data_IF_397275817809
#
_entry.id   IF_397275817809
#
_cell.length_a   1.000
_cell.length_b   1.000
_cell.length_c   1.000
_cell.angle_alpha   90.00
_cell.angle_beta   90.00
_cell.angle_gamma   90.00
#
_symmetry.space_group_name_H-M   'P 1'
#
loop_
_entity.id
_entity.type
_entity.pdbx_description
1 polymer ?
#
# COMPACT_ATOMS: atom_id res chain seq x y z
N UNK A 1 -9.49 0.00 2.21
CA UNK A 1 -9.74 0.32 0.84
C UNK A 1 -8.41 -0.87 0.70
N UNK A 2 -8.82 -1.41 -0.64
CA UNK A 2 -7.55 -2.53 -1.21
C UNK A 2 -6.99 -2.49 -2.29
N UNK A 3 -6.35 -2.21 -2.99
CA UNK A 3 -5.85 -1.90 -4.49
C UNK A 3 -5.30 -2.72 -4.92
N UNK A 4 -4.57 -3.36 -6.22
CA UNK A 4 -4.02 -4.51 -6.91
C UNK A 4 -3.13 -4.25 -7.71
N UNK A 5 -1.65 -4.81 -8.00
CA UNK A 5 -0.84 -3.93 -8.94
C UNK A 5 -0.30 -5.45 -9.14
N UNK A 6 0.61 -4.99 -11.00
CA UNK A 6 1.12 -6.01 -11.44
C UNK A 6 2.65 -5.64 -11.17
N UNK A 7 3.49 -6.29 -11.23
CA UNK A 7 4.85 -6.52 -11.15
C UNK A 7 5.42 -6.88 -12.32
N UNK A 8 4.55 -7.41 -13.49
CA UNK A 8 5.21 -7.70 -14.58
C UNK A 8 6.65 -6.30 -15.25
N UNK A 9 6.74 -5.54 -15.13
CA UNK A 9 7.56 -4.60 -15.33
C UNK A 9 9.44 -4.71 -14.90
N UNK A 10 9.29 -6.02 -13.67
CA UNK A 10 10.00 -6.58 -12.92
C UNK A 10 10.39 -8.06 -13.62
N UNK A 11 10.30 -8.05 -14.69
CA UNK A 11 10.73 -9.59 -15.18
C UNK A 11 11.57 -9.41 -16.18
N UNK A 12 11.84 -8.40 -17.23
CA UNK A 12 12.76 -8.28 -18.12
C UNK A 12 13.77 -7.32 -17.42
N UNK A 13 14.24 -6.92 -16.24
CA UNK A 13 15.32 -6.20 -15.19
C UNK A 13 16.68 -7.09 -15.59
N UNK A 14 17.79 -6.12 -15.85
CA UNK A 14 19.29 -6.73 -16.26
C UNK A 14 19.52 -6.94 -14.60
N UNK A 15 20.04 -8.20 -14.03
CA UNK A 15 20.89 -8.72 -13.29
C UNK A 15 22.14 -8.11 -12.36
N UNK A 16 22.36 -6.77 -13.05
CA UNK A 16 23.53 -6.02 -12.85
C UNK A 16 23.04 -5.35 -11.67
N UNK A 17 21.67 -5.04 -11.01
CA UNK A 17 20.89 -3.94 -10.33
C UNK A 17 21.02 -4.22 -8.72
N UNK A 18 21.82 -5.86 -8.38
CA UNK A 18 22.35 -5.61 -7.27
C UNK A 18 21.03 -7.15 -6.51
N UNK A 19 21.48 -7.35 -5.30
CA UNK A 19 20.66 -7.87 -5.31
C UNK A 19 19.25 -7.99 -4.59
N UNK A 20 18.83 -6.63 -4.18
CA UNK A 20 17.99 -5.95 -3.59
C UNK A 20 16.99 -5.00 -4.38
N UNK A 21 17.68 -4.95 -5.63
CA UNK A 21 16.92 -4.44 -6.97
C UNK A 21 15.18 -4.73 -6.79
N UNK A 22 15.01 -6.00 -6.88
CA UNK A 22 13.09 -6.44 -6.87
C UNK A 22 12.59 -6.03 -5.71
N UNK A 23 13.32 -6.57 -4.53
CA UNK A 23 12.95 -6.24 -3.34
C UNK A 23 12.26 -4.21 -2.88
N UNK A 24 13.50 -3.45 -3.37
CA UNK A 24 13.37 -1.91 -3.09
C UNK A 24 12.54 -1.76 -4.68
N UNK A 25 12.23 -1.82 -5.71
CA UNK A 25 11.23 -1.16 -6.35
C UNK A 25 9.53 -2.08 -6.24
N UNK A 26 9.69 -3.00 -5.57
CA UNK A 26 8.34 -3.49 -5.04
C UNK A 26 8.11 -2.46 -3.96
N UNK A 27 8.90 -2.15 -2.71
CA UNK A 27 8.41 -1.20 -2.52
C UNK A 27 8.41 0.51 -2.49
N UNK A 28 8.89 0.60 -3.09
CA UNK A 28 8.90 1.98 -3.91
C UNK A 28 7.60 2.18 -4.48
N UNK A 29 6.95 0.75 -5.49
CA UNK A 29 5.99 0.73 -6.41
C UNK A 29 5.01 0.54 -5.20
N UNK A 30 4.90 -0.17 -4.32
CA UNK A 30 4.14 -0.08 -2.77
C UNK A 30 3.82 1.65 -2.11
N UNK A 31 4.87 2.03 -1.80
CA UNK A 31 4.65 4.16 -1.30
C UNK A 31 4.04 4.57 -2.14
N UNK A 32 4.67 4.42 -3.41
CA UNK A 32 4.14 5.73 -4.41
C UNK A 32 2.37 5.57 -5.05
N UNK A 33 1.91 3.71 -5.20
CA UNK A 33 1.20 4.25 -5.53
C UNK A 33 -0.01 4.01 -4.70
N UNK A 34 0.16 3.84 -3.11
CA UNK A 34 -0.42 4.04 -1.66
C UNK A 34 -0.55 5.61 -1.41
N UNK A 35 0.55 6.08 -1.37
CA UNK A 35 0.47 7.33 -1.01
C UNK A 35 -0.30 8.36 -2.27
N UNK A 36 -0.46 8.02 -3.86
CA UNK A 36 -1.06 8.95 -4.85
C UNK A 36 -2.07 8.52 -4.63
N UNK A 37 -2.81 7.51 -4.22
CA UNK A 37 -4.48 6.92 -4.29
C UNK A 37 -4.99 7.25 -2.39
N UNK A 38 -4.05 7.83 -1.91
CA UNK A 38 -4.72 8.54 -0.25
C UNK A 38 -4.62 9.73 -0.11
N UNK A 39 -3.54 10.09 -1.34
CA UNK A 39 -3.80 11.50 -1.31
C UNK A 39 -4.60 12.19 -1.96
N UNK A 40 -5.10 10.97 -3.24
CA UNK A 40 -6.24 11.87 -4.01
C UNK A 40 -7.33 12.02 -3.15
N UNK A 41 -7.86 10.99 -2.22
CA UNK A 41 -8.66 11.21 -1.19
C UNK A 41 -8.70 11.93 -0.50
N UNK A 42 -7.57 12.13 0.57
CA UNK A 42 -7.59 13.25 1.38
C UNK A 42 -7.86 14.25 0.58
N UNK A 43 -7.49 14.77 -0.64
CA UNK A 43 -8.40 15.97 -1.08
C UNK A 43 -9.07 16.04 -1.36
N UNK A 44 -10.16 14.74 -1.88
CA UNK A 44 -12.20 15.07 -1.99
C UNK A 44 -12.52 15.51 -0.85
N UNK A 45 -11.53 15.35 0.79
CA UNK A 45 -12.52 15.66 1.66
C UNK A 45 -11.76 16.97 2.22
N UNK A 46 -10.81 17.73 0.83
CA UNK A 46 -10.79 19.00 1.45
C UNK A 46 -9.43 19.50 1.75
N UNK A 47 -8.18 18.25 2.18
CA UNK A 47 -6.82 18.27 2.66
C UNK A 47 -6.44 18.74 1.04
N UNK A 48 -5.04 19.10 1.92
CA UNK A 48 -4.08 19.43 1.36
C UNK A 48 -2.45 19.95 1.90
N UNK A 49 -1.73 20.35 1.09
CA UNK A 49 -0.20 20.81 1.51
C UNK A 49 -0.27 22.02 2.92
N UNK A 50 -1.48 22.55 2.49
CA UNK A 50 -1.60 23.59 3.48
C UNK A 50 -2.92 23.28 4.12
N UNK A 51 -3.60 22.43 4.35
CA UNK A 51 -4.57 21.79 4.94
C UNK A 51 -4.15 20.25 5.31
N UNK A 52 -3.35 20.59 6.46
CA UNK A 52 -2.95 19.19 6.92
C UNK A 52 -4.40 17.84 7.64
N UNK A 53 -3.89 16.66 7.17
CA UNK A 53 -5.09 15.86 7.50
C UNK A 53 -4.85 15.71 8.87
N UNK A 54 -6.24 15.80 9.59
CA UNK A 54 -6.66 15.36 11.17
C UNK A 54 -7.12 13.97 11.34
N UNK A 55 -6.88 13.80 10.37
CA UNK A 55 -6.75 12.07 10.83
C UNK A 55 -6.39 11.00 9.78
N UNK A 56 -5.74 9.87 10.25
CA UNK A 56 -4.76 9.30 9.32
C UNK A 56 -5.85 8.77 8.18
N UNK A 57 -5.41 8.30 6.85
CA UNK A 57 -5.96 7.41 6.04
C UNK A 57 -5.37 6.48 5.97
N UNK A 58 -5.93 5.54 5.41
CA UNK A 58 -5.27 3.98 5.67
C UNK A 58 -5.65 2.85 4.28
N UNK A 59 -4.62 2.19 3.49
CA UNK A 59 -5.07 1.79 2.36
C UNK A 59 -3.98 0.49 2.52
N UNK A 60 -5.07 -0.61 1.86
CA UNK A 60 -4.33 -2.09 1.63
C UNK A 60 -3.39 -2.23 -0.14
N UNK A 61 -2.57 -2.63 -0.66
CA UNK A 61 -2.24 -2.78 -1.25
C UNK A 61 -1.17 -4.02 -1.56
N UNK A 62 -2.07 -5.23 -2.68
CA UNK A 62 -1.40 -6.26 -2.91
C UNK A 62 -0.51 -6.48 -4.18
N UNK A 63 0.92 -6.59 -4.57
CA UNK A 63 1.79 -6.40 -5.56
C UNK A 63 1.78 -8.09 -5.88
N UNK A 64 1.19 -8.36 -7.30
CA UNK A 64 1.33 -9.82 -7.73
C UNK A 64 1.39 -10.10 -9.32
N UNK A 65 1.89 -11.11 -9.85
CA UNK A 65 2.04 -11.86 -11.04
C UNK A 65 1.09 -12.86 -11.20
N UNK A 66 0.25 -12.78 -10.41
CA UNK A 66 -0.50 -14.59 -9.43
C UNK A 66 0.15 -15.59 -9.18
N UNK A 67 1.68 -15.79 -8.91
CA UNK A 67 2.44 -16.97 -8.17
C UNK A 67 2.93 -16.35 -7.34
N UNK A 68 3.54 -14.71 -7.27
CA UNK A 68 4.14 -14.12 -6.03
C UNK A 68 3.59 -13.60 -5.74
N UNK A 69 3.24 -13.37 -4.35
CA UNK A 69 2.40 -12.04 -3.80
C UNK A 69 3.46 -11.24 -2.83
N UNK A 70 3.01 -9.86 -2.67
CA UNK A 70 3.86 -9.12 -1.41
C UNK A 70 2.99 -8.22 -1.31
N UNK A 71 2.60 -7.74 0.15
CA UNK A 71 1.21 -7.30 0.64
C UNK A 71 2.00 -5.93 1.68
N UNK A 72 1.03 -4.90 1.59
CA UNK A 72 1.71 -3.61 1.99
C UNK A 72 0.64 -3.13 2.92
N UNK A 73 0.86 -2.50 3.91
CA UNK A 73 -0.26 -1.85 4.51
C UNK A 73 0.56 -0.37 4.14
N UNK A 74 -0.34 0.89 4.45
CA UNK A 74 0.48 2.06 3.95
C UNK A 74 -0.40 2.90 4.98
N UNK A 75 -0.05 3.80 5.74
CA UNK A 75 -1.15 5.23 6.42
C UNK A 75 -0.30 6.45 6.35
N UNK A 76 -1.35 7.25 5.28
CA UNK A 76 -1.16 8.75 5.09
C UNK A 76 -1.45 9.42 6.62
N UNK A 77 -0.57 10.36 7.15
CA UNK A 77 -0.59 10.87 8.53
C UNK A 77 -0.35 12.03 8.52
N UNK A 78 0.12 12.60 6.94
CA UNK A 78 0.46 13.56 6.83
C UNK A 78 0.57 14.24 5.07
N UNK A 79 0.03 15.27 4.72
CA UNK A 79 0.20 15.71 3.07
C UNK A 79 0.91 17.02 3.23
N UNK A 80 2.11 17.12 4.02
CA UNK A 80 2.81 18.12 4.13
C UNK A 80 4.32 17.80 3.84
N UNK A 81 4.72 17.82 2.89
CA UNK A 81 5.65 17.35 2.42
C UNK A 81 6.58 18.07 2.05
N UNK A 82 6.74 19.27 1.80
CA UNK A 82 7.13 19.94 1.00
C UNK A 82 7.35 21.34 1.87
N UNK A 83 8.49 22.39 1.63
CA UNK A 83 8.72 23.84 1.50
C UNK A 83 8.91 23.83 3.46
N UNK A 84 9.51 24.77 3.76
CA UNK A 84 9.39 25.28 5.36
C UNK A 84 8.35 24.45 6.55
N UNK A 85 7.28 23.85 5.65
CA UNK A 85 6.33 23.69 6.93
C UNK A 85 6.27 22.55 6.63
N UNK A 86 7.75 21.52 5.99
CA UNK A 86 7.66 19.99 6.53
C UNK A 86 8.96 19.91 7.07
N UNK A 87 9.62 21.00 7.51
CA UNK A 87 10.75 21.10 8.79
C UNK A 87 10.25 21.09 10.10
N UNK A 88 8.94 21.63 10.46
CA UNK A 88 8.83 21.55 11.37
C UNK A 88 7.40 20.64 11.99
N UNK A 89 7.24 19.90 10.57
CA UNK A 89 6.28 18.63 11.21
C UNK A 89 6.90 17.51 11.51
N UNK A 90 6.49 16.95 13.06
CA UNK A 90 6.86 15.73 13.17
C UNK A 90 6.53 14.45 12.68
N UNK A 91 5.16 14.68 11.70
CA UNK A 91 4.52 13.66 11.78
C UNK A 91 5.04 12.91 10.04
N UNK A 92 5.00 11.57 10.44
CA UNK A 92 5.27 11.11 9.24
C UNK A 92 4.16 9.86 8.48
N UNK A 93 4.56 9.54 7.15
CA UNK A 93 3.85 8.66 6.50
C UNK A 93 4.59 7.20 6.69
N UNK A 94 3.72 5.93 7.15
CA UNK A 94 3.89 4.90 7.90
C UNK A 94 3.65 3.65 6.53
N UNK A 95 4.35 3.21 5.91
CA UNK A 95 4.38 1.85 4.91
C UNK A 95 5.02 0.63 6.06
N UNK A 96 4.40 -0.66 5.75
CA UNK A 96 4.43 -1.45 5.94
C UNK A 96 4.61 -2.81 5.42
N UNK A 97 5.57 -3.21 4.62
CA UNK A 97 5.90 -4.47 3.76
C UNK A 97 6.26 -5.70 3.94
N UNK A 98 5.12 -6.93 3.63
CA UNK A 98 5.55 -8.24 4.02
C UNK A 98 6.60 -8.66 3.23
N UNK A 99 7.53 -9.81 3.99
CA UNK A 99 8.45 -10.32 2.68
C UNK A 99 7.44 -11.22 1.98
N UNK A 100 7.98 -10.84 0.47
CA UNK A 100 7.42 -11.74 -1.16
C UNK A 100 7.20 -13.38 -0.87
N UNK A 101 6.18 -13.81 -1.06
CA UNK A 101 5.92 -14.66 -0.78
C UNK A 101 5.12 -15.91 -2.06
N UNK A 102 5.53 -17.31 -2.31
CA UNK A 102 5.20 -17.72 -3.30
C UNK A 102 3.56 -18.31 -2.61
N UNK A 103 2.60 -18.24 -3.76
CA UNK A 103 1.06 -18.89 -3.94
C UNK A 103 1.37 -20.55 -3.93
N UNK A 104 2.54 -21.16 -5.20
CA UNK A 104 2.71 -22.05 -5.25
C UNK A 104 4.00 -22.09 -5.66
N UNK A 105 4.95 -23.36 -5.85
CA UNK A 105 6.01 -23.80 -6.39
C UNK A 105 6.28 -23.82 -7.75
N UNK A 106 5.13 -24.77 -8.53
CA UNK A 106 5.00 -24.88 -9.87
C UNK A 106 3.78 -25.55 -9.81
N UNK A 107 3.67 -25.79 -11.46
CA UNK A 107 2.61 -26.49 -11.76
C UNK A 107 3.02 -27.53 -12.93
N UNK A 108 2.46 -28.86 -12.30
CA UNK A 108 2.97 -30.31 -12.98
C UNK A 108 2.12 -30.52 -13.50
N UNK A 109 1.60 -30.52 -14.82
CA UNK A 109 0.70 -31.32 -15.52
C UNK A 109 -0.85 -30.54 -15.10
N UNK A 110 -1.38 -30.95 -14.13
CA UNK A 110 -2.83 -30.07 -13.87
C UNK A 110 -3.00 -30.20 -12.10
N UNK A 111 -1.90 -30.34 -11.63
CA UNK A 111 -1.30 -30.01 -10.02
C UNK A 111 -0.75 -28.78 -9.88
N UNK A 112 -0.86 -27.76 -9.17
CA UNK A 112 -0.31 -27.37 -8.30
C UNK A 112 0.74 -28.17 -6.85
N UNK A 113 2.22 -27.70 -7.16
CA UNK A 113 3.19 -28.29 -6.42
C UNK A 113 3.52 -27.14 -5.78
N UNK A 114 3.81 -27.52 -4.36
CA UNK A 114 4.18 -26.51 -3.01
C UNK A 114 2.71 -25.55 -2.74
N UNK A 115 1.76 -25.48 -2.55
CA UNK A 115 1.10 -25.02 -2.13
C UNK A 115 0.96 -24.08 -0.95
N UNK A 116 0.23 -22.50 -0.43
CA UNK A 116 1.28 -22.44 0.36
C UNK A 116 -0.31 -21.60 0.71
N UNK A 117 -1.37 -21.98 1.58
CA UNK A 117 -2.36 -21.47 2.45
C UNK A 117 -2.30 -20.37 3.18
N UNK A 118 -1.30 -19.92 3.60
CA UNK A 118 -1.03 -18.46 4.39
C UNK A 118 -0.98 -17.87 3.57
N UNK A 119 -0.22 -17.40 2.02
CA UNK A 119 -1.02 -16.42 1.22
C UNK A 119 -2.80 -16.23 1.02
N UNK A 120 -3.15 -17.39 0.78
CA UNK A 120 -4.69 -16.86 0.83
C UNK A 120 -5.39 -16.49 2.03
N UNK A 121 -4.69 -17.11 2.89
CA UNK A 121 -5.36 -16.51 4.23
C UNK A 121 -5.01 -15.06 4.59
N UNK A 122 -3.90 -14.80 4.04
CA UNK A 122 -3.32 -13.14 4.37
C UNK A 122 -4.47 -12.61 3.33
N UNK A 123 -4.39 -12.73 2.13
CA UNK A 123 -5.50 -12.86 0.80
C UNK A 123 -7.05 -11.95 1.43
N UNK A 124 -7.39 -13.11 2.15
CA UNK A 124 -8.75 -12.66 2.14
C UNK A 124 -8.74 -11.67 3.89
N UNK A 125 -7.96 -12.00 4.86
CA UNK A 125 -7.67 -11.31 6.07
C UNK A 125 -7.42 -9.64 5.51
N UNK A 126 -6.81 -9.40 4.01
CA UNK A 126 -7.13 -7.89 3.85
C UNK A 126 -8.32 -8.00 3.14
N UNK A 127 -9.18 -8.27 2.31
CA UNK A 127 -10.27 -8.38 1.14
C UNK A 127 -11.80 -8.24 2.48
N UNK A 128 -11.63 -9.08 3.75
CA UNK A 128 -13.01 -8.82 4.76
C UNK A 128 -12.61 -7.62 5.65
N UNK A 129 -11.50 -7.18 5.92
CA UNK A 129 -11.47 -5.53 6.51
C UNK A 129 -12.65 -4.73 6.52
N UNK A 130 -13.73 -4.87 7.92
CA UNK A 130 -14.86 -3.64 7.62
C UNK A 130 -14.46 -2.20 7.83
N UNK A 131 -14.92 -1.30 7.87
CA UNK A 131 -14.65 0.16 7.98
C UNK A 131 -15.08 0.16 9.88
N UNK A 132 -14.48 0.68 10.20
CA UNK A 132 -15.20 1.07 11.95
C UNK A 132 -16.27 2.14 11.80
N UNK A 133 -16.94 1.97 12.33
CA UNK A 133 -18.08 3.37 12.56
C UNK A 133 -17.43 4.10 13.76
N UNK A 134 -17.51 5.28 13.05
CA UNK A 134 -16.60 6.72 13.42
C UNK A 134 -17.32 7.44 14.64
N UNK A 135 -16.86 7.59 15.26
CA UNK A 135 -17.68 8.46 16.93
C UNK A 135 -18.36 9.29 16.09
N UNK A 136 -19.84 10.06 16.87
CA UNK A 136 -20.83 10.57 16.65
C UNK A 136 -19.98 12.40 16.47
N UNK A 137 -20.52 13.12 16.02
CA UNK A 137 -19.70 14.47 15.69
C UNK A 137 -18.33 14.49 14.96
N UNK A 138 -17.43 13.48 14.58
CA UNK A 138 -16.33 13.50 14.03
C UNK A 138 -16.37 14.08 12.43
N UNK A 139 -16.33 15.63 12.16
CA UNK A 139 -15.73 16.20 11.07
C UNK A 139 -14.97 15.58 10.08
N UNK A 140 -15.41 14.83 8.94
CA UNK A 140 -14.69 14.77 7.58
C UNK A 140 -14.44 15.28 7.19
N UNK A 141 -14.70 16.35 6.62
CA UNK A 141 -14.66 17.66 5.98
C UNK A 141 -14.32 18.73 6.47
N UNK A 142 -13.47 18.82 7.47
CA UNK A 142 -13.03 19.94 7.94
C UNK A 142 -12.97 21.84 7.11
N UNK A 143 -12.35 21.11 5.96
CA UNK A 143 -12.34 22.41 5.19
C UNK A 143 -12.82 22.50 3.85
N UNK A 144 -14.20 21.99 3.99
CA UNK A 144 -15.06 22.06 2.55
C UNK A 144 -16.48 22.92 3.28
N UNK A 145 -16.78 23.73 2.56
CA UNK A 145 -17.86 24.68 2.93
C UNK A 145 -18.95 24.92 1.99
#
# INVERSE_FOLDING_TARGET
MLSYHTQAYLLDRPPHFGSKEHSDSLLAQAILSSYGWLQGQASYQGFSTFTDVTYPFVTQNIITDGRQFTFSLYQLNTTVLHSENSLTNERVNICLTMPTSFLYEEIRGNEFIGWNDDVVSTLLSFYIKKPKNREEGFELKPYLH
#
